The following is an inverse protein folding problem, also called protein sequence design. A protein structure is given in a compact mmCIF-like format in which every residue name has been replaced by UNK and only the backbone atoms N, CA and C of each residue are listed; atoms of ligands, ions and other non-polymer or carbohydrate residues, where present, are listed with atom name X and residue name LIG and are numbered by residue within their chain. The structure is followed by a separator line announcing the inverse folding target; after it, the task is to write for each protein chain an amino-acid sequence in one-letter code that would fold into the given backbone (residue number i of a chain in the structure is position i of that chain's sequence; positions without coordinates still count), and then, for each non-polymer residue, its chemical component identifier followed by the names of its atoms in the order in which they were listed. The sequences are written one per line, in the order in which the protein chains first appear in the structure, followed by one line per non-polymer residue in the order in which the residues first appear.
data_IF_419711879881
#
_entry.id   IF_419711879881
#
_cell.length_a   1.000
_cell.length_b   1.000
_cell.length_c   1.000
_cell.angle_alpha   90.00
_cell.angle_beta   90.00
_cell.angle_gamma   90.00
#
_symmetry.space_group_name_H-M   'P 1'
#
loop_
_entity.id
_entity.type
_entity.pdbx_description
1 polymer ?
#
# COMPACT_ATOMS: atom_id res chain seq x y z
N UNK A 1 4.10 -25.52 3.50
CA UNK A 1 3.21 -24.01 2.92
C UNK A 1 2.04 -23.81 3.56
N UNK A 2 1.57 -22.69 4.00
CA UNK A 2 0.24 -22.42 4.43
C UNK A 2 -0.83 -22.24 3.11
N UNK A 3 -1.51 -22.18 3.41
CA UNK A 3 -3.13 -21.50 2.14
C UNK A 3 -3.44 -20.40 3.46
N UNK A 4 -5.00 -19.63 2.41
CA UNK A 4 -5.74 -18.68 2.87
C UNK A 4 -6.49 -19.49 4.12
N UNK A 5 -6.79 -18.81 5.09
CA UNK A 5 -7.50 -19.47 6.27
C UNK A 5 -7.16 -20.41 6.70
N UNK A 6 -5.47 -21.05 7.04
CA UNK A 6 -4.41 -21.56 7.72
C UNK A 6 -4.43 -20.67 9.04
N UNK A 7 -4.34 -21.63 10.48
CA UNK A 7 -4.17 -21.58 11.83
C UNK A 7 -3.19 -20.59 12.10
N UNK A 8 -2.14 -20.34 11.36
CA UNK A 8 -0.39 -19.72 11.39
C UNK A 8 -0.52 -18.58 10.58
N UNK A 9 -2.23 -17.49 10.50
CA UNK A 9 -1.87 -16.58 9.88
C UNK A 9 -1.67 -14.87 11.06
N UNK A 10 -0.73 -14.10 10.54
CA UNK A 10 -0.43 -12.75 11.52
C UNK A 10 -1.83 -12.27 12.54
N UNK A 11 -2.28 -11.97 13.26
CA UNK A 11 -3.39 -11.88 13.79
C UNK A 11 -4.66 -10.89 13.17
N UNK A 12 -4.87 -11.48 12.73
CA UNK A 12 -6.21 -10.44 11.73
C UNK A 12 -6.99 -9.93 12.65
N UNK A 13 -7.27 -10.48 13.98
CA UNK A 13 -7.63 -9.95 14.93
C UNK A 13 -7.56 -8.58 15.42
N UNK A 14 -6.30 -8.90 15.78
CA UNK A 14 -6.00 -7.68 16.08
C UNK A 14 -5.73 -5.97 14.98
N UNK A 15 -5.56 -6.18 13.71
CA UNK A 15 -6.04 -5.50 12.64
C UNK A 15 -7.77 -4.76 12.30
N UNK A 16 -8.03 -6.50 12.48
CA UNK A 16 -9.57 -6.22 12.65
C UNK A 16 -10.17 -5.33 13.54
N UNK A 17 -9.92 -5.63 14.59
CA UNK A 17 -10.86 -4.76 16.04
C UNK A 17 -10.19 -3.45 16.04
N UNK A 18 -9.14 -3.13 15.03
CA UNK A 18 -8.02 -1.54 14.65
C UNK A 18 -9.19 -0.74 13.70
N UNK A 19 -10.10 -1.49 13.10
CA UNK A 19 -10.93 -0.65 12.02
C UNK A 19 -10.00 -1.19 10.91
N UNK A 20 -9.26 -2.15 10.28
CA UNK A 20 -8.62 -2.84 9.42
C UNK A 20 -9.59 -3.66 8.11
N UNK A 21 -9.50 -3.86 7.15
CA UNK A 21 -10.11 -5.33 6.27
C UNK A 21 -9.18 -5.76 5.94
N UNK A 22 -9.22 -6.90 6.56
CA UNK A 22 -7.96 -8.24 6.23
C UNK A 22 -8.21 -8.77 5.83
N UNK A 23 -7.38 -9.26 4.44
CA UNK A 23 -7.80 -9.69 2.88
C UNK A 23 -6.52 -11.09 3.19
N UNK A 24 -6.77 -12.51 2.83
CA UNK A 24 -6.26 -13.45 2.88
C UNK A 24 -5.68 -13.78 1.51
N UNK A 25 -4.70 -14.05 0.79
CA UNK A 25 -4.47 -14.56 -0.79
C UNK A 25 -4.05 -15.57 -0.56
N UNK A 26 -3.99 -16.53 -1.82
CA UNK A 26 -3.66 -17.44 -2.57
C UNK A 26 -2.59 -17.02 -3.65
N UNK A 27 -1.29 -17.65 -3.82
CA UNK A 27 -0.88 -16.91 -4.96
C UNK A 27 -0.64 -18.93 -4.92
N UNK A 28 -0.08 -19.23 -6.91
CA UNK A 28 0.57 -20.28 -7.01
C UNK A 28 2.00 -20.85 -6.53
N UNK A 29 1.61 -22.05 -6.00
CA UNK A 29 2.80 -22.52 -5.54
C UNK A 29 4.13 -22.90 -6.80
N UNK A 30 5.21 -22.79 -6.66
CA UNK A 30 6.45 -23.65 -7.14
C UNK A 30 6.33 -24.65 -7.71
N UNK A 31 5.07 -26.01 -7.17
CA UNK A 31 4.51 -26.98 -7.84
C UNK A 31 3.77 -26.78 -9.09
N UNK A 32 3.02 -25.27 -9.34
CA UNK A 32 2.21 -25.55 -10.07
C UNK A 32 2.71 -24.20 -11.10
N UNK A 33 3.63 -23.56 -10.98
CA UNK A 33 4.17 -22.70 -11.78
C UNK A 33 5.69 -21.86 -11.27
N UNK A 34 6.52 -21.77 -12.06
CA UNK A 34 7.97 -21.58 -11.75
C UNK A 34 7.62 -19.41 -11.62
N UNK A 35 8.45 -18.87 -11.22
CA UNK A 35 8.36 -17.06 -10.71
C UNK A 35 8.31 -16.93 -13.05
N UNK A 36 7.79 -16.11 -12.90
CA UNK A 36 7.35 -14.84 -12.21
C UNK A 36 5.55 -14.88 -11.59
N UNK A 37 5.36 -16.44 -11.70
CA UNK A 37 3.63 -16.58 -11.33
C UNK A 37 3.29 -15.97 -10.09
N UNK A 38 4.01 -16.13 -9.30
CA UNK A 38 3.60 -15.95 -7.57
C UNK A 38 3.79 -14.93 -7.73
N UNK A 39 4.52 -13.49 -7.99
CA UNK A 39 3.77 -12.16 -8.21
C UNK A 39 3.45 -11.37 -8.96
N UNK A 40 2.80 -12.57 -9.80
CA UNK A 40 1.66 -11.61 -10.69
C UNK A 40 0.27 -12.04 -10.23
N UNK A 41 0.43 -13.07 -9.45
CA UNK A 41 -1.09 -13.41 -8.52
C UNK A 41 -1.40 -12.65 -7.65
N UNK A 42 0.11 -12.82 -6.84
CA UNK A 42 -0.30 -10.81 -5.63
C UNK A 42 -0.81 -9.92 -6.41
N UNK A 43 -0.14 -9.20 -7.17
CA UNK A 43 -0.29 -8.12 -8.16
C UNK A 43 -1.82 -8.01 -8.22
N UNK A 44 -2.21 -9.33 -8.89
CA UNK A 44 -3.45 -9.47 -9.64
C UNK A 44 -4.61 -9.85 -8.42
N UNK A 45 -4.25 -10.17 -6.94
CA UNK A 45 -4.92 -9.43 -6.06
C UNK A 45 -5.32 -8.52 -5.66
N UNK A 46 -4.00 -7.34 -5.83
CA UNK A 46 -4.35 -6.10 -5.40
C UNK A 46 -4.79 -5.15 -6.82
N UNK A 47 -5.08 -5.69 -7.25
CA UNK A 47 -5.89 -4.94 -8.45
C UNK A 47 -6.97 -5.49 -8.36
N UNK A 48 -7.50 -6.42 -8.17
CA UNK A 48 -9.14 -7.24 -8.03
C UNK A 48 -9.27 -6.08 -6.81
N UNK A 49 -9.00 -5.99 -5.67
CA UNK A 49 -8.96 -5.30 -4.14
C UNK A 49 -9.78 -3.71 -4.92
N UNK A 50 -8.64 -3.40 -5.61
CA UNK A 50 -8.87 -1.88 -5.77
C UNK A 50 -9.98 -1.58 -6.57
N UNK A 51 -9.96 -2.66 -7.75
CA UNK A 51 -10.89 -2.55 -8.91
C UNK A 51 -12.10 -2.45 -7.87
N UNK A 52 -12.58 -3.59 -7.34
CA UNK A 52 -13.57 -3.84 -6.15
C UNK A 52 -13.71 -2.46 -5.15
N UNK A 53 -13.31 -1.68 -4.74
CA UNK A 53 -12.56 -0.89 -3.50
C UNK A 53 -14.05 -0.55 -3.04
N UNK A 54 -15.22 0.00 -3.64
CA UNK A 54 -16.42 0.57 -3.50
C UNK A 54 -17.17 -0.53 -2.87
N UNK A 55 -17.04 -1.57 -3.20
CA UNK A 55 -18.03 -2.79 -2.65
C UNK A 55 -17.54 -3.60 -1.63
N UNK A 56 -15.99 -3.42 -1.36
CA UNK A 56 -15.80 -3.80 -0.06
C UNK A 56 -15.47 -2.33 1.09
N UNK A 57 -15.71 -2.13 0.61
CA UNK A 57 -15.36 -0.29 1.62
C UNK A 57 -13.75 0.02 2.06
N UNK A 58 -12.78 -0.02 0.72
CA UNK A 58 -11.90 -0.07 1.09
C UNK A 58 -11.15 0.92 0.28
N UNK A 59 -10.13 1.94 1.28
CA UNK A 59 -9.59 2.97 0.71
C UNK A 59 -8.21 2.63 -0.17
N UNK A 60 -8.02 2.81 -1.30
CA UNK A 60 -7.46 2.47 -2.47
C UNK A 60 -5.59 3.21 -2.12
N UNK A 61 -6.06 3.89 -1.05
CA UNK A 61 -4.79 4.48 -0.89
C UNK A 61 -3.94 4.09 0.21
N UNK A 62 -4.75 3.17 1.20
CA UNK A 62 -4.26 2.56 2.26
C UNK A 62 -4.15 1.14 1.99
N UNK A 63 -3.59 0.74 1.78
CA UNK A 63 -3.40 -1.07 0.95
C UNK A 63 -2.32 -1.27 1.70
N UNK A 64 -1.94 -1.22 2.78
CA UNK A 64 -1.05 -2.55 3.27
C UNK A 64 -0.78 -3.71 3.38
N UNK A 65 0.45 -4.74 2.96
CA UNK A 65 1.23 -6.20 3.32
C UNK A 65 1.79 -6.65 3.80
N UNK A 66 1.38 -7.63 4.56
CA UNK A 66 2.14 -8.23 5.52
C UNK A 66 2.07 -9.61 5.16
N UNK A 67 3.57 -10.37 5.08
CA UNK A 67 3.94 -11.66 4.56
C UNK A 67 4.92 -12.34 5.46
N UNK A 68 4.77 -12.93 5.71
CA UNK A 68 5.76 -14.01 6.24
C UNK A 68 7.03 -14.74 5.21
N UNK A 69 7.94 -15.32 5.53
CA UNK A 69 9.20 -16.20 4.90
C UNK A 69 9.24 -15.87 3.28
N UNK A 70 8.39 -17.09 2.40
CA UNK A 70 8.12 -16.67 1.13
C UNK A 70 7.17 -15.74 0.95
N UNK A 71 6.22 -15.20 1.46
CA UNK A 71 5.37 -14.14 1.37
C UNK A 71 6.03 -12.85 2.10
N UNK A 72 6.65 -12.79 3.41
CA UNK A 72 7.62 -11.63 2.94
C UNK A 72 8.74 -11.60 2.14
N UNK A 73 9.13 -12.29 1.27
CA UNK A 73 9.37 -12.50 0.02
C UNK A 73 9.02 -11.70 -0.96
N UNK A 74 7.39 -12.01 -1.05
CA UNK A 74 6.11 -11.22 -2.26
C UNK A 74 6.13 -10.06 -1.84
N UNK A 75 5.98 -10.09 -0.85
CA UNK A 75 4.99 -8.04 -0.30
C UNK A 75 6.45 -7.15 -0.08
N UNK A 76 7.77 -8.02 0.01
CA UNK A 76 8.86 -7.24 -0.20
C UNK A 76 9.03 -6.56 -2.31
N UNK A 77 8.52 -7.56 -3.26
CA UNK A 77 8.38 -7.36 -4.24
C UNK A 77 7.15 -6.78 -4.51
N UNK A 78 6.00 -6.85 -4.19
CA UNK A 78 5.30 -6.08 -4.06
C UNK A 78 5.74 -4.57 -3.72
N UNK A 79 6.10 -4.24 -2.38
CA UNK A 79 6.69 -2.95 -2.76
C UNK A 79 7.46 -2.05 -3.42
N UNK A 80 8.22 -2.57 -4.04
CA UNK A 80 9.57 -2.42 -4.87
C UNK A 80 9.33 -1.92 -6.50
N UNK A 81 7.78 -3.19 -6.85
CA UNK A 81 8.00 -3.70 -8.16
C UNK A 81 6.42 -2.72 -9.04
N UNK A 82 6.02 -1.68 -8.34
CA UNK A 82 4.91 -1.14 -8.24
C UNK A 82 4.89 -0.45 -9.90
N UNK A 83 5.17 -0.35 -10.65
CA UNK A 83 5.57 0.10 -12.05
C UNK A 83 6.82 -0.46 -13.36
N UNK A 84 6.88 -1.96 -12.41
CA UNK A 84 7.91 -3.22 -13.17
C UNK A 84 6.74 -3.71 -14.06
N UNK A 85 6.82 -3.22 -15.35
CA UNK A 85 5.43 -3.52 -16.47
C UNK A 85 5.80 -5.23 -16.55
N UNK A 86 7.08 -5.59 -16.74
CA UNK A 86 7.10 -7.03 -17.11
C UNK A 86 6.64 -8.17 -15.92
N UNK A 87 6.42 -7.62 -14.45
CA UNK A 87 5.73 -8.22 -13.35
C UNK A 87 4.73 -7.88 -13.04
N UNK A 88 3.77 -7.16 -13.81
CA UNK A 88 2.47 -6.89 -13.45
C UNK A 88 1.57 -7.85 -13.46
N UNK A 89 2.10 -8.83 -14.84
CA UNK A 89 0.68 -9.87 -14.77
C UNK A 89 -0.36 -9.98 -15.40
N UNK A 90 -0.58 -8.62 -16.47
CA UNK A 90 -2.15 -7.68 -16.83
C UNK A 90 -3.18 -8.38 -17.20
N UNK A 91 -2.48 -9.69 -18.05
CA UNK A 91 -3.17 -10.92 -18.59
C UNK A 91 -4.53 -11.70 -17.32
N UNK A 92 -4.00 -11.64 -16.21
CA UNK A 92 -5.20 -11.73 -14.99
C UNK A 92 -6.20 -11.11 -14.46
N UNK A 93 -5.85 -9.74 -15.44
CA UNK A 93 -7.28 -9.07 -14.92
C UNK A 93 -7.06 -7.68 -14.35
N UNK A 94 -8.08 -6.85 -14.09
CA UNK A 94 -8.00 -5.25 -14.02
C UNK A 94 -6.74 -4.30 -14.33
N UNK A 95 -6.59 -4.64 -15.51
CA UNK A 95 -5.18 -3.88 -16.77
C UNK A 95 -4.86 -2.90 -16.28
N UNK A 96 -5.90 -2.02 -15.69
CA UNK A 96 -6.11 -0.63 -16.24
C UNK A 96 -5.58 0.16 -14.67
N UNK A 97 -6.14 -0.96 -13.59
CA UNK A 97 -5.97 -0.57 -11.88
C UNK A 97 -4.40 -0.79 -11.50
N UNK A 98 -4.04 0.10 -10.68
CA UNK A 98 -2.49 -0.30 -9.92
C UNK A 98 -2.26 -1.17 -9.00
N UNK A 99 -1.53 -2.00 -9.54
CA UNK A 99 -0.97 -3.22 -8.29
C UNK A 99 -0.23 -2.35 -7.13
N UNK A 100 0.08 -1.01 -7.23
CA UNK A 100 0.58 -0.29 -6.01
C UNK A 100 0.47 -0.60 -4.67
N UNK A 101 0.96 -1.14 -3.65
CA UNK A 101 0.81 -1.18 -2.25
C UNK A 101 1.54 0.07 -1.38
N UNK A 102 1.33 0.48 -0.13
CA UNK A 102 1.77 1.69 0.36
C UNK A 102 2.44 1.67 1.72
N UNK A 103 2.50 0.56 2.27
CA UNK A 103 3.45 -0.20 2.98
C UNK A 103 3.70 -1.46 3.25
N UNK A 104 4.72 -2.49 3.49
CA UNK A 104 4.93 -3.63 3.31
C UNK A 104 5.60 -3.66 5.11
N UNK A 105 4.93 -5.10 5.30
CA UNK A 105 5.63 -5.71 6.73
C UNK A 105 6.74 -7.00 6.27
N UNK A 106 7.21 -7.14 6.03
CA UNK A 106 8.54 -8.35 5.98
C UNK A 106 8.62 -8.93 6.70
N UNK A 107 8.13 -10.13 7.06
CA UNK A 107 8.36 -11.18 8.21
C UNK A 107 9.51 -12.11 7.78
N UNK A 108 10.95 -11.84 8.17
CA UNK A 108 11.75 -12.97 7.79
C UNK A 108 11.77 -13.49 6.06
N UNK A 109 11.53 -12.60 5.26
CA UNK A 109 11.66 -12.93 3.97
C UNK A 109 13.18 -12.93 3.13
N UNK A 110 13.27 -14.09 2.88
CA UNK A 110 14.59 -14.19 1.85
C UNK A 110 14.36 -12.50 0.57
N UNK A 111 15.63 -12.27 0.28
CA UNK A 111 15.89 -11.08 -0.80
C UNK A 111 16.67 -11.67 -1.83
N UNK A 112 17.87 -11.84 -1.35
CA UNK A 112 18.73 -12.11 -2.85
C UNK A 112 19.19 -13.77 -2.49
N UNK A 113 18.62 -14.52 -3.32
CA UNK A 113 18.93 -16.11 -3.37
C UNK A 113 20.57 -16.51 -3.76
N UNK A 114 20.90 -15.42 -4.15
CA UNK A 114 22.45 -15.49 -4.56
C UNK A 114 23.47 -15.36 -3.77
N UNK A 115 23.18 -14.65 -2.84
CA UNK A 115 23.96 -14.68 -1.38
C UNK A 115 24.08 -15.39 -0.32
N UNK A 116 22.22 -15.56 -0.16
CA UNK A 116 21.96 -16.66 0.79
C UNK A 116 22.87 -17.32 2.28
N UNK A 117 23.16 -18.43 1.13
CA UNK A 117 24.33 -19.35 1.36
C UNK A 117 25.57 -18.51 2.32
N UNK A 118 26.37 -17.41 1.63
CA UNK A 118 27.32 -16.97 2.09
C UNK A 118 27.16 -16.36 3.30
N UNK A 119 26.11 -16.11 3.31
CA UNK A 119 25.76 -15.19 4.34
C UNK A 119 25.03 -15.86 5.83
N UNK A 120 24.73 -17.03 5.59
CA UNK A 120 24.61 -18.27 6.01
C UNK A 120 25.54 -18.58 7.14
N UNK A 121 26.80 -19.02 6.10
CA UNK A 121 28.39 -19.13 6.78
C UNK A 121 29.15 -18.06 7.31
N UNK A 122 28.62 -16.78 7.07
CA UNK A 122 29.22 -15.86 7.95
C UNK A 122 28.69 -15.59 8.85
N UNK A 123 27.56 -16.13 9.50
CA UNK A 123 26.66 -16.30 10.76
C UNK A 123 26.72 -17.61 11.18
N UNK A 124 27.46 -18.46 10.85
CA UNK A 124 28.05 -19.92 11.64
C UNK A 124 26.90 -20.52 11.23
N UNK A 125 26.49 -20.91 10.34
CA UNK A 125 25.13 -22.07 10.22
C UNK A 125 25.50 -22.55 8.40
N UNK A 126 24.41 -23.40 7.83
CA UNK A 126 24.90 -23.80 6.68
C UNK A 126 23.48 -24.28 5.71
N UNK A 127 23.34 -23.20 5.50
CA UNK A 127 21.87 -23.39 4.58
C UNK A 127 22.64 -24.31 2.55
N UNK A 128 21.44 -24.26 1.59
CA UNK A 128 21.95 -24.67 0.77
C UNK A 128 20.70 -24.23 -0.72
N UNK A 129 20.64 -22.94 -0.70
CA UNK A 129 19.76 -22.53 -2.10
C UNK A 129 20.32 -23.07 -3.05
N UNK A 130 21.15 -23.47 -3.59
CA UNK A 130 21.53 -24.08 -5.04
C UNK A 130 21.31 -25.44 -5.19
N UNK A 131 20.54 -26.18 -3.99
CA UNK A 131 20.19 -27.31 -4.14
C UNK A 131 18.77 -27.60 -5.18
N UNK A 132 18.64 -28.08 -6.20
CA UNK A 132 17.78 -28.67 -6.97
C UNK A 132 16.15 -28.71 -6.48
N UNK A 133 16.51 -29.22 -5.02
CA UNK A 133 15.44 -29.30 -4.10
C UNK A 133 14.95 -28.07 -2.98
N UNK A 134 16.06 -26.94 -2.96
CA UNK A 134 15.79 -25.95 -2.33
C UNK A 134 14.10 -25.30 -2.37
N UNK A 135 13.62 -24.40 -1.71
CA UNK A 135 12.60 -23.65 -2.18
C UNK A 135 13.17 -22.40 -3.16
N UNK A 136 14.11 -21.78 -3.13
CA UNK A 136 14.47 -21.18 -3.92
C UNK A 136 14.52 -21.46 -5.36
N UNK A 137 15.74 -22.60 -6.13
CA UNK A 137 15.91 -23.05 -7.00
C UNK A 137 14.55 -23.62 -7.73
N UNK A 138 13.56 -24.17 -6.56
CA UNK A 138 12.25 -24.78 -7.02
C UNK A 138 11.50 -23.33 -7.54
N UNK A 139 11.24 -22.39 -6.86
CA UNK A 139 10.79 -20.91 -7.97
C UNK A 139 11.00 -20.99 -8.41
N UNK A 140 12.80 -20.78 -8.76
CA UNK A 140 12.83 -20.48 -10.18
C UNK A 140 13.17 -21.19 -11.62
N UNK A 141 12.86 -23.05 -10.89
CA UNK A 141 12.87 -23.09 -12.26
C UNK A 141 14.23 -24.45 -12.47
N UNK A 142 15.35 -23.53 -11.23
CA UNK A 142 16.93 -24.43 -12.12
C UNK A 142 17.58 -23.97 -10.55
N UNK A 143 18.63 -24.33 -10.50
CA UNK A 143 19.88 -23.82 -9.50
C UNK A 143 19.82 -22.39 -9.59
N UNK A 144 19.82 -21.94 -8.49
CA UNK A 144 19.72 -20.59 -8.59
C UNK A 144 21.03 -19.49 -8.76
N UNK A 145 22.80 -20.31 -8.75
CA UNK A 145 23.66 -19.75 -9.07
C UNK A 145 23.92 -20.69 -10.41
N UNK A 146 23.22 -21.19 -11.29
CA UNK A 146 23.23 -21.68 -12.96
C UNK A 146 22.37 -20.51 -13.55
N UNK A 147 21.83 -19.37 -13.08
CA UNK A 147 20.70 -18.87 -13.58
C UNK A 147 20.69 -17.21 -13.46
N UNK A 148 21.82 -16.70 -12.57
CA UNK A 148 22.46 -14.90 -12.01
C UNK A 148 21.24 -14.44 -12.48
N UNK A 149 21.08 -14.21 -13.45
CA UNK A 149 20.08 -13.15 -14.48
C UNK A 149 18.88 -13.18 -14.19
N UNK A 150 18.02 -14.25 -13.94
CA UNK A 150 16.79 -14.34 -13.72
C UNK A 150 16.47 -14.19 -12.16
N UNK A 151 17.56 -15.00 -11.70
CA UNK A 151 17.66 -14.58 -10.03
C UNK A 151 17.61 -13.27 -9.69
N UNK A 152 18.26 -12.36 -10.47
CA UNK A 152 18.37 -11.07 -10.03
C UNK A 152 17.07 -9.97 -10.40
N UNK A 153 15.97 -10.57 -11.55
CA UNK A 153 14.86 -10.35 -11.90
C UNK A 153 13.90 -10.52 -10.59
N UNK A 154 14.24 -11.56 -9.45
CA UNK A 154 13.45 -11.63 -8.50
C UNK A 154 14.09 -11.29 -7.10
N UNK A 155 14.82 -10.06 -7.58
CA UNK A 155 15.67 -10.03 -6.15
C UNK A 155 14.99 -7.97 -6.16
N UNK A 156 14.04 -8.13 -4.86
CA UNK A 156 13.76 -6.84 -4.66
C UNK A 156 14.17 -5.61 -4.42
N UNK A 157 15.62 -5.79 -4.36
CA UNK A 157 16.56 -4.66 -4.13
C UNK A 157 16.84 -4.51 -5.73
N UNK A 158 16.90 -4.82 -6.84
CA UNK A 158 16.88 -4.86 -8.21
C UNK A 158 16.06 -3.16 -8.60
N UNK A 159 15.09 -3.41 -8.08
CA UNK A 159 13.97 -2.49 -8.25
C UNK A 159 13.71 -1.23 -7.17
N UNK A 160 14.53 -0.78 -6.30
CA UNK A 160 14.48 0.41 -5.25
C UNK A 160 14.46 1.62 -5.85
N UNK A 161 13.62 2.30 -5.79
CA UNK A 161 13.19 3.42 -6.36
C UNK A 161 12.57 4.56 -5.09
N UNK A 162 12.44 5.86 -5.43
CA UNK A 162 12.04 6.61 -5.05
C UNK A 162 10.95 6.86 -4.67
N UNK A 163 9.71 6.06 -5.32
CA UNK A 163 8.11 6.02 -5.14
C UNK A 163 8.14 5.11 -4.51
N UNK A 164 8.72 3.74 -4.21
CA UNK A 164 8.15 2.30 -2.93
C UNK A 164 7.67 3.16 -2.14
N UNK A 165 6.86 1.79 -1.57
CA UNK A 165 6.53 1.26 -0.17
C UNK A 165 7.27 1.83 1.18
N UNK A 166 6.60 2.47 2.15
CA UNK A 166 7.43 2.07 3.34
C UNK A 166 7.60 0.59 3.76
N UNK A 167 8.66 0.65 4.43
CA UNK A 167 9.09 -0.54 5.07
C UNK A 167 9.00 -1.02 6.73
N UNK A 168 8.45 -2.00 6.54
CA UNK A 168 8.93 -2.53 8.37
C UNK A 168 9.21 -4.15 7.77
N UNK A 169 10.50 -4.15 8.01
CA UNK A 169 11.63 -5.27 7.89
C UNK A 169 11.48 -5.99 9.75
N UNK A 170 11.53 -7.14 9.54
CA UNK A 170 11.82 -8.00 10.56
C UNK A 170 12.35 -9.36 9.96
N UNK A 171 13.84 -9.35 11.15
CA UNK A 171 13.87 -10.72 11.11
C UNK A 171 14.49 -11.43 12.24
N UNK A 172 15.20 -12.62 12.51
CA UNK A 172 15.57 -13.17 14.01
C UNK A 172 17.64 -13.63 13.97
N UNK A 173 17.71 -13.52 14.79
CA UNK A 173 19.26 -13.84 15.22
C UNK A 173 19.40 -15.58 15.05
N UNK A 174 18.10 -16.33 15.36
CA UNK A 174 17.97 -17.72 15.47
C UNK A 174 17.24 -18.47 14.48
N UNK A 175 16.92 -17.22 13.57
CA UNK A 175 16.63 -17.89 11.95
C UNK A 175 17.63 -18.74 11.35
N UNK A 176 17.53 -20.14 11.26
CA UNK A 176 18.83 -20.93 10.66
C UNK A 176 18.02 -21.06 8.92
N UNK A 177 17.13 -20.88 8.74
CA UNK A 177 16.71 -21.18 7.22
C UNK A 177 16.93 -19.67 6.27
N UNK A 178 16.82 -18.04 6.95
CA UNK A 178 17.21 -17.30 6.03
C UNK A 178 17.81 -16.71 7.19
N UNK A 179 19.11 -16.39 6.81
CA UNK A 179 19.66 -15.17 7.63
C UNK A 179 19.45 -13.83 7.88
N UNK A 180 19.37 -13.43 8.96
CA UNK A 180 18.87 -12.33 9.60
C UNK A 180 19.72 -10.95 8.47
N UNK A 181 20.87 -10.77 8.04
CA UNK A 181 21.17 -10.11 7.49
C UNK A 181 20.29 -9.84 5.80
N UNK A 182 19.57 -10.67 5.51
CA UNK A 182 18.97 -10.37 3.88
C UNK A 182 18.04 -9.73 4.66
N UNK A 183 17.28 -9.51 4.97
CA UNK A 183 16.21 -8.36 5.38
C UNK A 183 17.07 -6.70 5.84
N UNK A 184 18.13 -6.98 6.89
CA UNK A 184 18.87 -5.67 6.99
C UNK A 184 19.87 -5.23 6.13
N UNK A 185 20.32 -5.92 4.91
CA UNK A 185 20.82 -6.02 3.90
C UNK A 185 19.91 -5.21 3.03
N UNK A 186 18.43 -5.70 2.76
CA UNK A 186 17.82 -4.77 1.71
C UNK A 186 17.26 -3.55 2.59
N UNK A 187 16.75 -3.49 3.82
CA UNK A 187 16.73 -2.22 4.63
C UNK A 187 17.98 -1.57 4.27
N UNK A 188 18.84 -1.62 4.46
CA UNK A 188 20.42 -0.69 4.35
C UNK A 188 20.40 -0.34 3.05
N UNK A 189 19.30 -0.56 1.80
CA UNK A 189 19.45 -0.37 0.76
C UNK A 189 18.44 0.90 0.27
N UNK A 190 17.20 0.36 1.10
CA UNK A 190 15.89 1.28 1.13
C UNK A 190 16.94 2.75 1.23
N UNK A 191 16.53 2.43 2.54
CA UNK A 191 17.11 3.69 3.47
C UNK A 191 17.79 5.34 2.49
N UNK A 192 18.79 4.92 2.03
CA UNK A 192 18.99 6.05 1.13
C UNK A 192 18.56 6.40 0.04
N UNK A 193 17.36 5.60 -0.53
CA UNK A 193 16.25 5.88 -1.61
C UNK A 193 15.21 6.37 -1.43
N UNK A 194 14.59 5.87 0.25
CA UNK A 194 13.17 6.21 0.35
C UNK A 194 13.20 7.01 1.79
N UNK A 195 14.34 6.76 2.05
CA UNK A 195 14.32 7.52 3.64
C UNK A 195 14.47 7.00 5.19
N UNK A 196 14.98 6.97 6.24
CA UNK A 196 15.07 6.43 7.38
C UNK A 196 13.25 6.11 7.72
N UNK A 197 12.95 7.32 7.70
CA UNK A 197 11.38 7.74 8.55
C UNK A 197 10.61 6.26 7.96
N UNK A 198 10.94 6.29 6.11
CA UNK A 198 10.46 5.04 5.40
C UNK A 198 10.59 3.85 5.48
N UNK A 199 11.90 3.16 5.88
CA UNK A 199 12.18 2.54 6.00
C UNK A 199 12.74 2.13 7.60
N UNK A 200 12.75 0.59 7.78
CA UNK A 200 12.55 0.49 9.62
C UNK A 200 13.16 -1.17 9.55
N UNK A 201 14.37 -1.64 9.94
CA UNK A 201 14.65 -3.17 10.44
C UNK A 201 14.97 -3.23 11.78
N UNK A 202 14.39 -4.31 12.33
CA UNK A 202 14.02 -5.00 13.79
C UNK A 202 14.63 -6.72 13.86
N UNK A 203 15.62 -6.30 14.49
CA UNK A 203 16.16 -7.73 14.70
C UNK A 203 15.72 -7.94 16.05
N UNK A 204 15.03 -9.47 15.90
CA UNK A 204 14.34 -10.23 17.00
C UNK A 204 15.38 -11.41 17.48
N UNK A 205 15.25 -11.36 18.87
CA UNK A 205 16.25 -12.06 19.09
C UNK A 205 15.75 -13.16 19.69
N UNK A 206 16.36 -14.29 19.65
CA UNK A 206 15.69 -16.18 20.08
C UNK A 206 14.74 -16.03 19.18
N UNK A 207 14.00 -15.86 18.53
CA UNK A 207 13.02 -16.07 17.29
C UNK A 207 13.64 -17.04 16.48
N UNK A 208 12.74 -18.11 16.15
CA UNK A 208 13.58 -19.27 15.44
C UNK A 208 12.71 -18.72 13.59
N UNK A 209 12.42 -19.72 12.46
CA UNK A 209 11.63 -19.12 11.45
C UNK A 209 10.40 -19.81 11.76
N UNK A 210 9.47 -18.13 11.93
CA UNK A 210 8.48 -18.83 12.41
C UNK A 210 7.74 -18.47 14.01
N UNK A 211 6.70 -18.80 14.38
CA UNK A 211 5.76 -19.43 15.34
C UNK A 211 5.48 -18.00 16.27
N UNK A 212 5.21 -18.37 17.31
CA UNK A 212 3.85 -17.19 18.00
C UNK A 212 4.74 -16.21 18.54
N UNK A 213 6.13 -15.90 18.60
CA UNK A 213 7.24 -14.48 18.87
C UNK A 213 6.67 -13.73 17.57
N UNK A 214 6.70 -13.96 16.28
CA UNK A 214 5.77 -13.00 15.77
C UNK A 214 4.66 -12.07 15.30
N UNK A 215 3.49 -13.18 16.18
CA UNK A 215 2.50 -12.54 16.38
C UNK A 215 2.08 -12.60 17.81
N UNK A 216 2.75 -11.88 18.46
CA UNK A 216 2.78 -11.59 20.20
C UNK A 216 2.00 -10.42 20.34
N UNK A 217 1.35 -9.92 21.03
CA UNK A 217 0.50 -8.72 20.94
C UNK A 217 1.74 -7.69 21.16
N UNK A 218 2.91 -7.97 21.77
CA UNK A 218 3.36 -6.99 21.39
C UNK A 218 4.15 -6.43 19.71
N UNK A 219 4.58 -7.57 19.11
CA UNK A 219 4.64 -7.53 17.45
C UNK A 219 3.51 -7.18 16.82
N UNK A 220 2.38 -7.25 16.73
CA UNK A 220 1.04 -6.90 16.50
C UNK A 220 0.96 -5.47 16.57
N UNK A 221 1.15 -5.02 18.00
CA UNK A 221 1.30 -3.39 18.29
C UNK A 221 2.50 -2.46 17.60
N UNK A 222 3.61 -3.50 16.95
CA UNK A 222 4.60 -2.68 16.07
C UNK A 222 4.01 -2.56 14.61
N UNK A 223 3.68 -3.52 14.09
CA UNK A 223 3.07 -3.47 13.15
C UNK A 223 1.78 -2.50 13.04
N UNK A 224 1.15 -2.58 13.79
CA UNK A 224 -0.55 -1.67 13.99
C UNK A 224 0.16 -0.41 13.58
N UNK A 225 1.02 0.19 14.59
CA UNK A 225 1.35 1.17 14.78
C UNK A 225 1.87 1.94 13.45
N UNK A 226 3.29 0.90 12.85
CA UNK A 226 3.67 0.89 11.56
C UNK A 226 2.66 1.40 10.23
N UNK A 227 1.36 0.75 10.30
CA UNK A 227 0.14 0.77 9.21
C UNK A 227 -0.27 2.39 9.27
N UNK A 228 -0.49 2.09 10.63
CA UNK A 228 -1.14 3.69 11.77
C UNK A 228 -0.40 4.94 10.97
N UNK A 229 0.82 4.66 11.33
CA UNK A 229 1.78 5.97 10.59
C UNK A 229 2.00 6.01 9.35
N UNK A 230 2.29 5.12 8.12
CA UNK A 230 1.84 5.28 6.71
C UNK A 230 0.60 5.27 6.15
N UNK A 231 -0.20 4.73 6.42
CA UNK A 231 -1.81 4.43 5.49
C UNK A 231 -2.33 5.10 6.02
N UNK A 232 -1.99 6.40 5.48
CA UNK A 232 -2.18 8.21 6.01
C UNK A 232 -3.17 8.62 4.93
N UNK A 233 -3.47 7.86 3.84
CA UNK A 233 -4.08 8.36 2.56
C UNK A 233 -3.35 7.91 1.11
N UNK A 234 -4.06 8.86 0.06
CA UNK A 234 -3.23 8.91 -1.42
C UNK A 234 -2.71 10.73 -0.66
N UNK A 235 -1.68 10.63 -0.33
CA UNK A 235 -0.62 11.68 -0.67
C UNK A 235 -0.77 12.18 -2.44
N UNK A 236 -1.94 12.87 -3.25
CA UNK A 236 -1.93 13.37 -4.18
C UNK A 236 -0.40 14.35 -4.08
N UNK A 237 0.74 13.91 -4.75
CA UNK A 237 2.08 14.12 -4.71
C UNK A 237 1.45 15.66 -5.46
N UNK A 238 1.47 16.94 -5.12
CA UNK A 238 1.39 18.11 -5.54
C UNK A 238 0.97 18.81 -5.25
N UNK A 239 0.07 18.77 -3.91
CA UNK A 239 -0.10 19.95 -2.37
C UNK A 239 0.45 19.18 -0.91
N UNK A 240 1.83 19.92 -0.69
CA UNK A 240 2.16 20.01 0.73
C UNK A 240 1.27 20.14 1.25
N UNK A 241 0.58 19.58 2.35
CA UNK A 241 -0.48 19.66 3.41
C UNK A 241 0.34 20.61 4.52
N UNK A 242 0.81 21.82 4.59
CA UNK A 242 0.83 23.01 5.46
C UNK A 242 -0.43 22.61 5.93
N UNK A 243 -0.50 22.78 7.68
CA UNK A 243 -1.39 22.73 8.43
C UNK A 243 -2.20 24.11 8.39
N UNK A 244 -2.98 23.62 6.92
CA UNK A 244 -3.64 24.68 6.72
C UNK A 244 -5.26 24.25 8.05
N UNK A 245 -5.60 25.23 8.88
CA UNK A 245 -6.62 25.33 9.64
C UNK A 245 -7.79 25.05 8.27
N UNK A 246 -8.52 24.10 8.24
CA UNK A 246 -9.27 23.51 7.51
C UNK A 246 -10.47 24.85 7.27
N UNK A 247 -10.35 25.83 6.53
CA UNK A 247 -11.24 26.74 6.23
C UNK A 247 -12.50 25.70 5.71
N UNK A 248 -13.88 25.76 5.84
CA UNK A 248 -14.95 24.95 5.23
C UNK A 248 -15.92 25.91 4.69
N UNK A 249 -16.55 25.62 3.64
CA UNK A 249 -17.73 26.16 3.26
C UNK A 249 -18.85 25.61 3.63
N UNK A 250 -19.31 26.70 4.70
CA UNK A 250 -20.94 26.03 4.89
C UNK A 250 -22.07 26.22 4.24
N UNK A 251 -22.86 25.09 3.57
CA UNK A 251 -23.52 24.72 2.91
C UNK A 251 -25.15 24.74 3.70
N UNK A 252 -26.17 25.56 3.76
CA UNK A 252 -27.43 25.40 4.21
C UNK A 252 -28.95 26.05 3.34
N UNK A 253 -29.61 25.70 3.30
CA UNK A 253 -29.95 24.23 3.83
C UNK A 253 -29.48 22.79 3.03
N UNK A 254 -29.41 22.27 3.29
CA UNK A 254 -28.72 21.15 2.49
C UNK A 254 -29.81 19.62 3.08
N UNK A 255 -30.63 18.77 2.16
CA UNK A 255 -30.82 19.38 1.27
C UNK A 255 -31.79 20.86 1.18
N UNK A 256 -31.65 21.16 -0.28
CA UNK A 256 -32.01 22.63 -0.73
C UNK A 256 -33.06 22.15 -1.21
N UNK A 257 -34.19 23.10 -1.53
CA UNK A 257 -35.55 23.48 -2.40
C UNK A 257 -35.16 24.43 -3.67
N UNK A 258 -34.69 25.37 -2.98
CA UNK A 258 -35.52 26.76 -4.03
C UNK A 258 -33.75 27.50 -4.00
N UNK A 259 -33.22 27.76 -2.49
CA UNK A 259 -31.91 28.53 -2.46
C UNK A 259 -30.87 27.98 -1.50
N UNK A 260 -29.63 28.13 -1.87
CA UNK A 260 -28.71 27.89 -0.81
C UNK A 260 -27.90 28.79 -0.65
N UNK A 261 -27.88 28.45 1.08
CA UNK A 261 -26.59 29.59 0.87
C UNK A 261 -25.21 29.05 1.43
N UNK A 262 -23.99 30.11 1.35
CA UNK A 262 -22.53 29.33 0.99
C UNK A 262 -21.81 30.57 2.18
N UNK A 263 -21.59 29.89 3.31
CA UNK A 263 -20.90 31.09 4.17
C UNK A 263 -19.08 30.52 4.12
N UNK A 264 -18.65 30.93 3.64
CA UNK A 264 -17.17 31.14 3.12
C UNK A 264 -15.95 31.95 4.13
N UNK A 265 -15.03 31.27 4.23
CA UNK A 265 -14.22 32.13 5.23
C UNK A 265 -13.75 33.76 4.78
N UNK A 266 -14.01 34.46 6.24
CA UNK A 266 -13.87 36.05 6.12
C UNK A 266 -12.07 36.58 5.64
N UNK A 267 -12.52 37.69 5.06
CA UNK A 267 -10.80 38.53 4.14
C UNK A 267 -10.70 37.85 3.20
N UNK A 268 -11.56 37.07 2.28
CA UNK A 268 -10.92 36.33 1.08
C UNK A 268 -12.13 36.24 0.07
N UNK A 269 -11.68 36.39 -1.25
CA UNK A 269 -12.16 36.99 -2.36
C UNK A 269 -12.10 34.93 -3.29
N UNK A 270 -13.67 34.59 -3.68
CA UNK A 270 -13.18 33.19 -4.34
C UNK A 270 -14.13 33.53 -5.35
N UNK A 271 -14.16 32.30 -6.57
CA UNK A 271 -14.88 32.29 -8.10
C UNK A 271 -15.32 30.91 -7.04
N UNK A 272 -16.85 30.90 -7.47
CA UNK A 272 -17.78 29.75 -7.10
C UNK A 272 -18.18 28.87 -8.27
N UNK A 273 -17.87 27.55 -8.79
CA UNK A 273 -18.25 26.63 -9.77
C UNK A 273 -18.92 25.51 -9.26
N UNK A 274 -20.32 25.67 -9.93
CA UNK A 274 -21.33 24.26 -8.88
C UNK A 274 -21.18 23.22 -10.36
N UNK A 275 -20.95 21.83 -10.17
CA UNK A 275 -20.64 20.70 -10.97
C UNK A 275 -22.03 19.83 -10.34
N UNK A 276 -22.48 19.28 -11.34
CA UNK A 276 -23.03 17.72 -11.30
C UNK A 276 -22.49 16.59 -10.53
N UNK A 277 -22.96 15.73 -10.10
CA UNK A 277 -22.06 14.13 -9.58
C UNK A 277 -21.17 13.99 -10.67
N UNK A 278 -21.69 13.89 -11.88
CA UNK A 278 -21.20 13.59 -13.40
C UNK A 278 -19.66 14.62 -13.71
N UNK A 279 -19.62 15.23 -13.08
CA UNK A 279 -18.65 16.70 -13.20
C UNK A 279 -18.73 17.99 -14.62
N UNK A 280 -19.93 17.44 -14.53
CA UNK A 280 -20.58 18.88 -15.79
C UNK A 280 -20.99 20.17 -14.85
N UNK A 281 -20.22 20.71 -16.12
CA UNK A 281 -20.66 22.29 -15.19
C UNK A 281 -22.13 22.65 -15.08
N UNK A 282 -22.82 23.42 -14.20
CA UNK A 282 -23.57 23.89 -13.99
C UNK A 282 -23.64 25.53 -14.04
N UNK A 283 -23.10 26.08 -13.17
CA UNK A 283 -22.98 27.66 -13.12
C UNK A 283 -21.53 28.12 -12.53
N UNK A 284 -21.21 29.04 -12.47
CA UNK A 284 -20.46 29.86 -12.01
C UNK A 284 -20.59 31.68 -11.37
N UNK A 285 -20.08 32.27 -10.51
CA UNK A 285 -19.97 32.96 -9.47
C UNK A 285 -19.01 33.59 -9.34
N UNK A 286 -18.36 34.64 -10.10
CA UNK A 286 -17.14 35.35 -9.50
C UNK A 286 -17.35 36.60 -8.61
N UNK A 287 -15.73 36.81 -7.61
CA UNK A 287 -15.40 37.80 -6.69
C UNK A 287 -16.31 37.32 -5.44
N UNK A 288 -17.03 36.43 -5.33
CA UNK A 288 -17.61 36.39 -4.09
C UNK A 288 -16.78 36.11 -2.67
N UNK A 289 -17.01 36.94 -1.49
CA UNK A 289 -16.72 37.36 -0.44
C UNK A 289 -18.16 36.72 1.09
N UNK A 290 -16.91 36.51 1.97
CA UNK A 290 -18.16 36.24 3.37
C UNK A 290 -19.34 34.99 3.00
N UNK A 291 -20.61 35.47 2.32
CA UNK A 291 -21.72 34.60 1.97
C UNK A 291 -22.53 35.02 0.89
N UNK A 292 -22.75 33.81 0.30
CA UNK A 292 -24.03 34.29 -0.97
C UNK A 292 -25.03 33.31 -1.14
N UNK A 293 -26.40 33.55 -1.68
CA UNK A 293 -27.41 33.38 -2.00
C UNK A 293 -27.52 32.67 -3.40
N UNK A 294 -27.66 31.73 -3.43
CA UNK A 294 -27.39 30.69 -5.05
C UNK A 294 -28.82 30.34 -4.94
N UNK A 295 -29.65 30.82 -6.51
CA UNK A 295 -31.32 30.30 -6.22
C UNK A 295 -30.87 28.35 -7.32
N UNK A 296 -31.16 27.77 -6.59
CA UNK A 296 -31.55 26.36 -7.24
C UNK A 296 -32.95 25.96 -8.10
N UNK A 297 -33.55 26.68 -8.52
CA UNK A 297 -34.86 26.58 -9.09
C UNK A 297 -34.94 25.81 -10.22
N UNK A 298 -33.77 26.53 -11.73
CA UNK A 298 -33.10 25.66 -12.59
C UNK A 298 -32.64 24.86 -12.45
N UNK A 299 -32.06 24.26 -11.14
CA UNK A 299 -31.37 23.10 -11.45
C UNK A 299 -32.23 21.97 -11.05
N UNK A 300 -31.71 20.69 -11.68
CA UNK A 300 -32.64 19.94 -11.51
C UNK A 300 -32.21 18.79 -10.30
N UNK A 301 -32.94 17.97 -9.99
CA UNK A 301 -32.96 16.97 -8.47
C UNK A 301 -31.51 16.20 -8.15
N UNK A 302 -30.95 16.32 -7.91
CA UNK A 302 -29.53 16.01 -7.88
C UNK A 302 -28.61 16.20 -6.73
N UNK A 303 -27.95 15.46 -7.00
CA UNK A 303 -26.09 15.82 -6.11
C UNK A 303 -25.42 16.75 -6.49
N UNK A 304 -24.77 17.81 -5.97
CA UNK A 304 -23.98 18.99 -6.45
C UNK A 304 -22.41 18.83 -5.70
N UNK A 305 -21.88 19.62 -6.43
CA UNK A 305 -20.47 19.76 -5.65
C UNK A 305 -20.25 21.23 -6.46
N UNK A 306 -20.23 22.27 -5.14
CA UNK A 306 -19.75 23.43 -5.20
C UNK A 306 -18.09 23.36 -5.45
N UNK A 307 -17.23 23.98 -5.97
CA UNK A 307 -15.93 24.24 -5.96
C UNK A 307 -15.81 25.74 -5.69
N UNK A 308 -15.41 26.33 -4.55
CA UNK A 308 -14.56 27.92 -4.33
C UNK A 308 -13.17 28.20 -4.51
N UNK A 309 -12.91 29.17 -5.17
CA UNK A 309 -11.10 28.98 -5.62
C UNK A 309 -11.28 29.95 -5.40
N UNK A 310 -9.96 30.58 -3.99
CA UNK A 310 -9.33 31.79 -4.55
C UNK A 310 -7.95 32.08 -4.60
N UNK A 311 -7.50 32.92 -4.70
CA UNK A 311 -5.70 33.08 -5.08
C UNK A 311 -4.79 32.06 -4.92
N UNK A 312 -5.19 31.57 -3.67
CA UNK A 312 -4.55 30.63 -2.58
C UNK A 312 -5.05 29.23 -1.82
N UNK A 313 -6.55 28.73 -2.22
CA UNK A 313 -6.63 27.77 -1.53
C UNK A 313 -7.72 27.59 -3.00
N UNK A 314 -8.51 26.44 -3.07
CA UNK A 314 -9.54 25.48 -3.43
C UNK A 314 -10.08 25.03 -1.92
N UNK A 315 -11.77 25.47 -1.87
CA UNK A 315 -12.58 24.86 -1.03
C UNK A 315 -13.64 24.25 -1.78
N UNK A 316 -14.15 23.20 -1.23
CA UNK A 316 -14.96 22.30 -2.05
C UNK A 316 -16.37 21.88 -0.80
N UNK A 317 -17.88 21.62 -1.31
CA UNK A 317 -18.48 21.38 -0.79
C UNK A 317 -19.93 20.39 -1.89
N UNK A 318 -20.44 19.64 -0.93
CA UNK A 318 -21.89 19.23 -1.26
C UNK A 318 -22.80 19.34 -0.96
N UNK A 319 -23.57 19.50 -1.85
CA UNK A 319 -25.58 19.48 -1.62
C UNK A 319 -26.05 19.00 -2.15
N UNK A 320 -27.54 18.24 -1.82
CA UNK A 320 -28.64 17.81 -2.23
C UNK A 320 -29.95 18.56 -2.97
N UNK A 321 -30.09 18.62 -3.91
CA UNK A 321 -31.70 19.62 -4.63
C UNK A 321 -32.07 18.59 -4.43
N UNK A 322 -33.71 18.69 -3.97
CA UNK A 322 -34.62 18.31 -3.97
C UNK A 322 -35.93 18.85 -4.95
#
# INVERSE_FOLDING_TARGET
MGSKGSSEQPSFQTFYNNGYICVDINYRYSSDSIWPAQIYDCKAAIRFLKANADLYHIDKCKIGVIGESAGGYLVSMLGTTAQVAQLEGLHLGNANVTSRVHAVVDLFGPINFLTMDAEAAALGFTINTNSSTSPESKLMGAAVQTIPELVEQANPTTYISTDDAAFFISASSLDHNIPYTQGQNFCNALIPVIGSTNACFELIDGAGHGGSTWHSTTQDAKYLAFFNSTLTGCNINGIKSENLKKSKINVYPNPVKETISLALPDNKIFDIEIFNYLGQFILSINNVSNSINISCESIPVGLYIIKAKSSDEILTANFVKQ
#
